data_IF_042580665508
#
_entry.id   IF_042580665508
#
_cell.length_a   1.000
_cell.length_b   1.000
_cell.length_c   1.000
_cell.angle_alpha   90.00
_cell.angle_beta   90.00
_cell.angle_gamma   90.00
#
_symmetry.space_group_name_H-M   'P 1'
#
loop_
_entity.id
_entity.type
_entity.pdbx_description
1 polymer ?
#
# COMPACT_ATOMS: atom_id res chain seq x y z
N UNK A 1 -10.13 0.84 18.00
CA UNK A 1 -9.02 0.66 17.54
C UNK A 1 -8.28 0.01 18.57
N UNK A 2 -7.25 -1.18 18.87
CA UNK A 2 -6.05 -0.83 19.80
C UNK A 2 -4.75 0.02 19.81
N UNK A 3 -4.79 0.46 20.64
CA UNK A 3 -3.79 2.11 20.93
C UNK A 3 -2.64 1.51 20.15
N UNK A 4 -1.79 2.54 19.27
CA UNK A 4 -0.75 2.26 18.39
C UNK A 4 -1.16 1.21 17.15
N UNK A 5 -2.07 1.69 16.71
CA UNK A 5 -2.93 0.80 15.38
C UNK A 5 -2.22 1.58 14.19
N UNK A 6 -1.75 0.66 13.24
CA UNK A 6 -1.14 1.33 11.84
C UNK A 6 -1.40 0.57 11.07
N UNK A 7 -2.76 1.24 10.16
CA UNK A 7 -3.01 0.57 8.76
C UNK A 7 -2.19 0.98 7.57
N UNK A 8 -1.98 -0.15 7.13
CA UNK A 8 -1.30 -0.20 5.20
C UNK A 8 -2.26 -0.50 4.71
N UNK A 9 -2.21 0.31 3.47
CA UNK A 9 -3.23 -0.03 2.67
C UNK A 9 -3.10 -0.52 1.44
N UNK A 10 -3.41 -0.93 0.24
CA UNK A 10 -3.09 -0.99 -1.20
C UNK A 10 -2.52 -0.37 -1.75
N UNK A 11 -1.03 -0.54 -2.21
CA UNK A 11 0.40 0.00 -2.66
C UNK A 11 0.91 0.75 -1.31
N UNK A 12 0.86 0.21 -0.37
CA UNK A 12 1.24 1.38 0.68
C UNK A 12 2.65 0.22 1.58
N UNK A 13 3.44 0.71 2.32
CA UNK A 13 4.41 -0.10 2.91
C UNK A 13 4.50 0.59 4.64
N UNK A 14 4.65 -0.06 5.13
CA UNK A 14 5.25 0.63 7.07
C UNK A 14 6.14 0.09 7.22
N UNK A 15 7.47 0.78 7.91
CA UNK A 15 8.36 0.10 8.67
C UNK A 15 8.44 0.61 9.67
N UNK A 16 8.43 -0.11 10.77
CA UNK A 16 8.86 -0.06 12.39
C UNK A 16 9.47 -0.22 12.89
N UNK A 17 10.68 0.52 14.08
CA UNK A 17 11.51 0.10 14.36
C UNK A 17 11.17 -0.81 15.52
N UNK A 18 11.83 -1.52 15.90
CA UNK A 18 11.60 -2.12 17.58
C UNK A 18 11.78 -1.39 18.20
N UNK A 19 11.98 0.23 18.70
CA UNK A 19 12.14 0.93 19.42
C UNK A 19 11.21 2.14 19.19
N UNK A 20 10.40 1.91 18.59
CA UNK A 20 8.87 2.68 18.01
C UNK A 20 8.49 2.70 18.78
N UNK A 21 7.81 3.14 19.85
CA UNK A 21 6.89 2.79 20.89
C UNK A 21 5.47 3.27 20.13
N UNK A 22 5.46 4.12 19.70
CA UNK A 22 4.18 4.83 18.53
C UNK A 22 3.41 3.88 18.07
N UNK A 23 3.85 2.80 17.57
CA UNK A 23 2.99 1.81 16.73
C UNK A 23 3.42 0.11 17.81
N UNK A 24 2.34 -0.48 17.77
CA UNK A 24 2.06 -1.73 18.41
C UNK A 24 1.60 -2.28 17.72
N UNK A 25 0.45 -2.18 16.35
CA UNK A 25 0.20 -3.00 15.82
C UNK A 25 0.85 -2.89 14.21
N UNK A 26 1.11 -3.70 13.25
CA UNK A 26 0.92 -3.37 11.40
C UNK A 26 -0.17 -4.23 11.15
N UNK A 27 -1.03 -3.64 10.33
CA UNK A 27 -2.30 -4.33 9.69
C UNK A 27 -2.47 -4.23 8.18
N UNK A 28 -2.74 -4.75 7.41
CA UNK A 28 -3.71 -4.13 6.50
C UNK A 28 -4.47 -5.69 5.80
N UNK A 29 -6.05 -5.25 5.35
CA UNK A 29 -6.56 -6.41 5.03
C UNK A 29 -7.29 -6.06 3.24
N UNK A 30 -8.38 -6.53 2.99
CA UNK A 30 -8.22 -6.63 1.68
C UNK A 30 -7.90 -6.88 0.50
N UNK A 31 -6.34 -7.87 1.02
CA UNK A 31 -5.61 -8.37 -0.46
C UNK A 31 -6.73 -9.84 -0.87
N UNK A 32 -7.52 -9.34 -1.92
CA UNK A 32 -7.95 -10.26 -2.85
C UNK A 32 -6.81 -10.98 -3.72
N UNK A 33 -6.64 -10.52 -4.73
CA UNK A 33 -6.06 -10.54 -6.16
C UNK A 33 -4.51 -10.14 -5.16
N UNK A 34 -4.36 -8.97 -4.66
CA UNK A 34 -3.28 -8.88 -3.91
C UNK A 34 -2.37 -9.16 -3.02
N UNK A 35 -0.78 -8.82 -2.68
CA UNK A 35 -0.51 -9.91 -1.53
C UNK A 35 -0.02 -9.05 -0.47
N UNK A 36 -0.26 -9.03 0.65
CA UNK A 36 0.60 -8.82 2.08
C UNK A 36 1.84 -9.34 2.60
N UNK A 37 2.79 -8.82 2.43
CA UNK A 37 3.90 -9.09 2.88
C UNK A 37 4.72 -8.64 3.78
N UNK A 38 4.82 -9.47 5.26
CA UNK A 38 5.06 -8.77 6.70
C UNK A 38 7.06 -9.47 6.52
N UNK A 39 7.70 -9.37 6.97
CA UNK A 39 9.08 -8.76 6.82
C UNK A 39 9.49 -8.59 8.37
N UNK A 40 10.32 -9.59 8.88
CA UNK A 40 11.02 -8.98 10.09
C UNK A 40 12.79 -9.06 10.15
N UNK A 41 13.69 -8.39 10.55
CA UNK A 41 14.49 -8.69 10.21
C UNK A 41 15.35 -7.81 11.36
N UNK A 42 17.00 -6.95 10.91
CA UNK A 42 17.58 -6.13 11.32
C UNK A 42 18.05 -5.62 10.54
N UNK A 43 18.85 -4.38 10.19
CA UNK A 43 19.52 -3.18 9.88
C UNK A 43 21.56 -3.56 10.23
N UNK A 44 22.12 -2.99 9.33
CA UNK A 44 23.15 -3.25 9.95
C UNK A 44 23.89 -3.06 10.90
N UNK A 45 23.34 -2.03 11.93
CA UNK A 45 23.57 -1.69 13.29
C UNK A 45 23.10 -2.81 14.55
N UNK A 46 22.18 -4.21 13.59
CA UNK A 46 21.46 -4.83 14.26
C UNK A 46 20.42 -4.41 15.23
N UNK A 47 20.07 -3.10 14.71
CA UNK A 47 19.03 -3.11 15.46
C UNK A 47 17.49 -3.19 14.28
N UNK A 48 16.91 -3.96 15.03
CA UNK A 48 15.77 -5.11 14.37
C UNK A 48 14.48 -3.96 13.92
N UNK A 49 13.76 -4.40 13.08
CA UNK A 49 12.78 -3.74 12.18
C UNK A 49 11.60 -4.77 11.81
N UNK A 50 10.45 -4.12 11.57
CA UNK A 50 9.53 -5.09 11.01
C UNK A 50 8.42 -4.28 9.93
N UNK A 51 8.59 -4.53 8.50
CA UNK A 51 7.99 -4.23 7.42
C UNK A 51 6.69 -5.03 7.24
N UNK A 52 5.49 -4.27 7.17
CA UNK A 52 4.31 -4.58 6.61
C UNK A 52 4.29 -3.85 4.88
N UNK A 53 3.72 -4.71 3.54
CA UNK A 53 3.58 -4.02 3.04
C UNK A 53 1.80 -4.88 1.75
N UNK A 54 0.97 -4.05 1.32
CA UNK A 54 0.50 -4.25 0.19
C UNK A 54 0.75 -4.44 -1.28
N UNK A 55 0.72 -5.54 -1.99
CA UNK A 55 1.33 -5.57 -3.06
C UNK A 55 0.08 -5.74 -4.07
N UNK A 56 -0.41 -4.41 -5.02
CA UNK A 56 -1.09 -5.01 -5.75
C UNK A 56 -0.32 -5.45 -7.12
N UNK A 57 0.56 -5.30 -7.68
CA UNK A 57 1.23 -5.12 -8.78
C UNK A 57 2.82 -4.95 -9.15
N UNK A 58 3.51 -5.78 -10.26
CA UNK A 58 4.81 -6.21 -10.37
C UNK A 58 5.68 -4.27 -10.32
N UNK A 59 5.37 -3.21 -10.32
CA UNK A 59 5.70 -2.22 -9.80
C UNK A 59 6.21 -2.37 -8.58
N UNK A 60 4.89 -2.17 -7.38
CA UNK A 60 5.16 -2.04 -6.16
C UNK A 60 6.01 -3.35 -5.42
N UNK A 61 5.91 -4.20 -5.92
CA UNK A 61 7.58 -5.42 -5.67
C UNK A 61 8.70 -4.85 -6.05
N UNK A 62 8.94 -4.41 -7.35
CA UNK A 62 10.27 -3.79 -7.40
C UNK A 62 10.42 -2.40 -6.66
N UNK A 63 9.73 -1.77 -6.41
CA UNK A 63 10.04 -0.71 -5.49
C UNK A 63 10.21 -1.40 -4.05
N UNK A 64 9.30 -2.05 -3.56
CA UNK A 64 10.03 -3.17 -2.02
C UNK A 64 10.65 -3.28 -2.01
N UNK A 65 11.23 -3.91 -2.86
CA UNK A 65 13.16 -4.62 -3.53
C UNK A 65 14.02 -3.54 -2.72
N UNK A 66 13.41 -2.46 -3.19
CA UNK A 66 14.63 -1.28 -2.82
C UNK A 66 14.50 -0.67 -1.46
N UNK A 67 13.07 -0.97 -1.03
CA UNK A 67 12.58 -0.57 0.75
C UNK A 67 13.95 -1.49 1.26
N UNK A 68 13.75 -2.92 0.92
CA UNK A 68 14.23 -3.94 1.76
C UNK A 68 15.51 -3.99 1.77
N UNK A 69 16.14 -3.78 0.79
CA UNK A 69 17.70 -3.58 0.33
C UNK A 69 18.03 -2.12 1.18
N UNK A 70 17.50 -1.50 1.52
CA UNK A 70 18.11 -0.21 2.13
C UNK A 70 17.36 -0.27 3.46
N UNK A 71 16.91 -1.44 4.20
CA UNK A 71 16.34 -1.20 5.21
C UNK A 71 16.93 -2.74 5.99
N UNK A 72 17.08 -3.99 5.60
CA UNK A 72 17.88 -5.06 6.15
C UNK A 72 18.86 -5.40 5.78
N UNK A 73 19.60 -6.14 6.35
CA UNK A 73 21.09 -7.38 6.07
C UNK A 73 20.60 -8.54 7.05
N UNK A 74 21.30 -9.22 6.14
CA UNK A 74 21.58 -10.50 6.59
C UNK A 74 20.19 -10.99 6.42
N UNK A 75 19.86 -12.20 7.68
CA UNK A 75 18.70 -13.31 7.39
C UNK A 75 17.11 -12.43 7.93
N UNK A 76 16.25 -12.77 7.34
CA UNK A 76 15.10 -11.96 7.36
C UNK A 76 14.32 -13.41 7.51
N UNK A 77 13.05 -12.89 8.11
CA UNK A 77 11.84 -13.89 8.27
C UNK A 77 10.35 -13.02 7.31
N UNK A 78 9.68 -14.05 7.05
CA UNK A 78 8.53 -13.31 5.82
C UNK A 78 7.20 -13.94 6.06
N UNK A 79 5.98 -13.54 6.48
CA UNK A 79 5.14 -14.22 5.97
C UNK A 79 3.97 -12.97 4.55
N UNK A 80 3.57 -14.09 3.93
CA UNK A 80 3.00 -13.37 2.84
C UNK A 80 1.04 -14.00 2.95
N UNK A 81 0.58 -13.42 2.73
CA UNK A 81 -0.81 -13.60 2.83
C UNK A 81 -1.71 -13.03 1.03
N UNK A 82 -2.75 -13.54 0.47
CA UNK A 82 -3.49 -13.06 -0.39
C UNK A 82 -3.46 -13.69 -1.56
N UNK A 83 -3.38 -13.49 -2.57
CA UNK A 83 -3.33 -13.66 -4.43
C UNK A 83 -5.00 -14.38 -4.36
N UNK A 84 -5.95 -14.41 -3.77
CA UNK A 84 -7.47 -15.22 -3.67
C UNK A 84 -7.89 -14.69 -4.66
N UNK A 85 -8.73 -15.67 -5.92
CA UNK A 85 -8.96 -16.75 -5.51
C UNK A 85 -7.57 -17.42 -6.25
N UNK A 86 -7.02 -18.71 -6.28
CA UNK A 86 -6.07 -19.27 -7.03
C UNK A 86 -5.76 -19.36 -8.21
N UNK A 87 -7.21 -19.31 -8.45
CA UNK A 87 -7.58 -19.62 -10.16
C UNK A 87 -7.90 -18.37 -10.98
N UNK A 88 -7.72 -16.92 -10.12
CA UNK A 88 -7.86 -15.65 -10.83
C UNK A 88 -6.77 -15.81 -11.32
N UNK A 89 -6.51 -14.94 -12.72
CA UNK A 89 -5.36 -14.75 -13.56
C UNK A 89 -4.52 -13.06 -12.75
N UNK A 90 -4.96 -12.59 -12.12
CA UNK A 90 -4.30 -11.36 -11.37
C UNK A 90 -3.55 -12.01 -10.08
N UNK A 91 -4.17 -12.91 -9.52
CA UNK A 91 -3.72 -13.63 -8.50
C UNK A 91 -2.89 -14.78 -8.19
N UNK A 92 -2.88 -15.35 -9.58
CA UNK A 92 -1.68 -16.46 -10.09
C UNK A 92 -0.84 -15.66 -10.43
N UNK A 93 -0.77 -14.75 -11.50
CA UNK A 93 0.19 -13.73 -11.60
C UNK A 93 1.01 -13.27 -10.59
N UNK A 94 0.27 -12.17 -9.74
CA UNK A 94 0.70 -12.45 -8.18
C UNK A 94 1.53 -13.16 -7.46
N UNK A 95 1.27 -14.24 -7.28
CA UNK A 95 2.03 -15.68 -6.62
C UNK A 95 3.06 -15.85 -7.43
N UNK A 96 2.91 -15.97 -8.55
CA UNK A 96 4.12 -16.25 -9.04
C UNK A 96 4.99 -15.52 -9.13
N UNK A 97 4.82 -14.06 -9.25
CA UNK A 97 5.73 -12.76 -9.40
C UNK A 97 6.49 -12.94 -7.60
N UNK A 98 5.55 -12.76 -6.62
CA UNK A 98 6.79 -13.30 -5.79
C UNK A 98 7.12 -14.17 -5.25
N UNK A 99 7.07 -15.55 -5.76
CA UNK A 99 7.78 -16.73 -5.51
C UNK A 99 9.26 -16.64 -6.40
N UNK A 100 8.94 -16.06 -7.63
CA UNK A 100 9.92 -15.90 -8.48
C UNK A 100 10.93 -14.60 -7.27
N UNK A 101 10.63 -13.87 -6.96
CA UNK A 101 11.37 -12.99 -6.25
C UNK A 101 11.61 -13.70 -5.23
N UNK A 102 11.31 -14.30 -4.23
CA UNK A 102 11.68 -15.10 -2.99
C UNK A 102 13.22 -16.11 -3.87
N UNK A 103 13.14 -16.70 -4.88
CA UNK A 103 14.04 -17.47 -5.37
C UNK A 103 15.14 -16.90 -5.33
N UNK A 104 14.84 -15.80 -5.43
CA UNK A 104 15.55 -14.64 -5.79
C UNK A 104 17.15 -14.12 -4.46
N UNK A 105 15.74 -14.40 -3.66
CA UNK A 105 16.82 -14.17 -2.19
C UNK A 105 17.02 -15.13 -0.89
N UNK A 106 16.54 -16.63 -1.72
CA UNK A 106 16.93 -17.88 -0.97
C UNK A 106 18.26 -17.66 -0.98
N UNK A 107 18.79 -18.01 0.48
CA UNK A 107 20.10 -18.37 0.79
C UNK A 107 21.21 -17.36 1.18
N UNK A 108 21.94 -17.62 1.70
CA UNK A 108 23.40 -16.89 2.27
C UNK A 108 23.98 -16.85 0.65
N UNK A 109 23.93 -15.86 -0.50
CA UNK A 109 24.16 -15.95 -1.52
C UNK A 109 25.08 -14.74 -0.95
N UNK A 110 26.30 -14.17 -0.55
CA UNK A 110 26.68 -13.15 0.00
C UNK A 110 26.94 -11.63 -1.14
N UNK A 111 25.89 -11.86 -2.34
CA UNK A 111 25.68 -10.61 -2.94
C UNK A 111 24.33 -9.87 -3.04
N UNK A 112 23.81 -9.94 -1.90
CA UNK A 112 22.39 -9.90 -1.25
C UNK A 112 22.56 -8.88 0.00
N UNK A 113 21.98 -7.77 -0.05
CA UNK A 113 22.34 -7.04 1.57
C UNK A 113 21.29 -8.21 2.46
N UNK A 114 20.36 -8.77 2.32
CA UNK A 114 19.49 -9.69 3.30
C UNK A 114 18.94 -11.17 2.43
N UNK A 115 18.61 -11.80 2.70
CA UNK A 115 18.57 -13.38 2.20
C UNK A 115 16.56 -13.68 3.53
N UNK A 116 15.92 -14.35 2.76
CA UNK A 116 15.08 -14.88 3.05
C UNK A 116 15.40 -16.41 3.70
N UNK A 117 15.59 -16.20 5.25
CA UNK A 117 15.93 -17.58 6.10
C UNK A 117 14.95 -18.06 6.49
N UNK A 118 13.63 -17.64 6.96
CA UNK A 118 12.00 -18.44 7.05
C UNK A 118 11.11 -17.73 6.45
N UNK A 119 10.15 -18.43 5.63
CA UNK A 119 9.20 -17.81 4.72
C UNK A 119 7.75 -18.83 5.12
N UNK A 120 6.80 -18.63 5.24
CA UNK A 120 5.18 -18.89 5.48
C UNK A 120 4.79 -18.46 4.65
N UNK A 121 4.16 -18.64 3.82
CA UNK A 121 3.04 -18.24 2.48
C UNK A 121 2.31 -18.85 2.59
N UNK A 122 0.89 -18.29 2.43
CA UNK A 122 -0.62 -18.59 2.63
C UNK A 122 -0.67 -17.72 1.28
N UNK A 123 -0.66 -18.06 -0.08
CA UNK A 123 -1.09 -17.74 -1.25
C UNK A 123 -2.56 -18.61 -1.97
N UNK A 124 -3.49 -18.27 -2.33
CA UNK A 124 -4.42 -18.69 -3.32
C UNK A 124 -4.92 -19.97 -2.13
N UNK A 125 -4.83 -19.95 -0.99
CA UNK A 125 -5.65 -20.77 0.22
C UNK A 125 -7.24 -20.13 0.01
N UNK A 126 -8.40 -20.75 -0.73
CA UNK A 126 -9.30 -20.57 -0.99
C UNK A 126 -10.49 -20.08 0.53
N UNK A 127 -9.90 -19.39 1.60
CA UNK A 127 -10.77 -18.98 2.60
C UNK A 127 -11.68 -17.37 1.69
N UNK A 128 -12.58 -18.07 1.57
CA UNK A 128 -13.24 -16.06 1.80
C UNK A 128 -13.13 -15.16 2.40
N UNK A 129 -12.95 -13.97 2.11
CA UNK A 129 -12.62 -12.77 2.64
C UNK A 129 -13.27 -12.29 3.69
N UNK A 130 -14.70 -13.31 4.38
CA UNK A 130 -15.22 -13.10 5.50
C UNK A 130 -14.35 -13.91 6.62
N UNK A 131 -13.32 -14.76 6.38
CA UNK A 131 -12.91 -15.50 6.95
C UNK A 131 -11.16 -15.48 7.14
N UNK A 132 -10.66 -14.04 7.21
CA UNK A 132 -9.68 -13.48 7.69
C UNK A 132 -8.75 -14.10 6.35
N UNK A 133 -9.20 -14.30 5.33
CA UNK A 133 -8.02 -14.87 4.21
C UNK A 133 -7.31 -13.98 3.24
N UNK A 134 -7.88 -12.91 3.41
CA UNK A 134 -7.44 -11.23 2.68
C UNK A 134 -6.57 -10.14 3.88
N UNK A 135 -6.09 -10.87 5.20
CA UNK A 135 -5.70 -10.06 6.30
C UNK A 135 -4.42 -10.60 6.72
N UNK A 136 -3.61 -9.79 7.33
CA UNK A 136 -2.26 -10.31 7.89
C UNK A 136 -1.86 -9.24 8.58
N UNK A 137 -1.29 -8.85 9.77
CA UNK A 137 -0.90 -8.17 10.69
C UNK A 137 -0.32 -9.18 11.84
N UNK A 138 0.26 -7.98 12.66
CA UNK A 138 1.58 -8.24 13.67
C UNK A 138 1.45 -7.64 15.26
N UNK A 139 1.38 -7.99 16.30
CA UNK A 139 1.52 -7.16 17.44
C UNK A 139 3.05 -7.73 17.32
N UNK A 140 3.49 -6.62 17.51
CA UNK A 140 5.19 -5.68 17.82
C UNK A 140 5.34 -6.39 19.16
N UNK A 141 4.30 -6.30 20.05
CA UNK A 141 4.59 -6.28 21.57
C UNK A 141 4.97 -7.68 21.83
N UNK A 142 4.30 -8.71 21.62
CA UNK A 142 4.24 -10.16 21.65
C UNK A 142 4.37 -11.03 20.42
N UNK A 143 5.28 -10.34 19.21
CA UNK A 143 5.59 -10.87 17.66
C UNK A 143 4.30 -11.67 17.28
N UNK A 144 3.43 -11.87 17.49
CA UNK A 144 2.18 -12.97 17.00
C UNK A 144 1.96 -12.20 15.70
N UNK A 145 1.99 -13.12 14.50
CA UNK A 145 1.67 -12.81 13.33
C UNK A 145 0.87 -13.43 12.99
N UNK A 146 -0.70 -12.60 12.55
CA UNK A 146 -1.74 -13.12 12.13
C UNK A 146 -2.57 -12.69 10.89
N UNK A 147 -3.58 -13.92 10.83
CA UNK A 147 -4.71 -13.11 9.90
C UNK A 147 -5.80 -12.65 10.87
N UNK A 148 -6.08 -12.07 12.30
CA UNK A 148 -7.08 -11.93 12.30
C UNK A 148 -7.80 -10.11 12.06
N UNK A 149 -9.12 -10.70 11.82
CA UNK A 149 -9.66 -9.52 11.27
C UNK A 149 -10.27 -8.61 12.00
N UNK A 150 -9.98 -7.12 11.66
CA UNK A 150 -10.92 -6.20 12.74
C UNK A 150 -12.06 -5.44 12.07
N UNK A 151 -12.60 -5.16 12.51
CA UNK A 151 -13.85 -4.26 11.68
C UNK A 151 -13.51 -2.82 11.95
N UNK A 152 -12.82 -2.75 11.34
CA UNK A 152 -12.84 -1.16 10.51
C UNK A 152 -13.28 -0.41 9.80
N UNK A 153 -13.78 0.96 10.12
CA UNK A 153 -14.29 1.83 9.38
C UNK A 153 -13.45 2.69 8.34
N UNK A 154 -14.26 3.64 7.16
CA UNK A 154 -13.64 3.29 6.16
C UNK A 154 -12.47 5.09 6.60
N UNK A 155 -12.97 5.55 7.95
CA UNK A 155 -12.00 6.95 8.33
C UNK A 155 -10.94 5.98 8.91
N UNK A 156 -11.01 4.81 9.02
CA UNK A 156 -9.38 4.31 9.92
C UNK A 156 -8.99 3.72 8.58
N UNK A 157 -9.47 3.12 7.94
CA UNK A 157 -8.47 2.23 6.50
C UNK A 157 -8.23 3.64 5.89
N UNK A 158 -8.67 4.56 5.93
CA UNK A 158 -8.51 5.77 4.61
C UNK A 158 -8.77 7.45 5.42
N UNK A 159 -7.67 7.33 6.13
CA UNK A 159 -8.10 9.11 7.23
C UNK A 159 -8.09 9.93 6.32
N UNK A 160 -7.38 9.94 4.69
CA UNK A 160 -7.30 10.78 3.73
C UNK A 160 -8.38 11.29 3.33
N UNK A 161 -9.17 10.78 3.36
CA UNK A 161 -10.98 10.76 3.02
C UNK A 161 -10.91 10.31 1.61
N UNK A 162 -10.09 8.97 0.69
CA UNK A 162 -10.09 8.70 -0.71
C UNK A 162 -8.94 8.84 -1.11
N UNK A 163 -7.47 9.57 -0.57
CA UNK A 163 -6.28 9.78 -1.46
C UNK A 163 -5.58 7.96 -1.52
N UNK A 164 -5.47 7.25 -0.65
CA UNK A 164 -4.98 5.82 -0.23
C UNK A 164 -5.62 5.49 -1.70
N UNK A 165 -7.24 5.15 -1.88
CA UNK A 165 -8.14 4.72 -2.33
C UNK A 165 -7.35 5.24 -4.15
N UNK A 166 -7.33 6.59 -4.20
CA UNK A 166 -7.01 7.30 -5.42
C UNK A 166 -5.53 6.92 -5.69
N UNK A 167 -4.75 6.32 -5.09
CA UNK A 167 -3.17 6.16 -5.08
C UNK A 167 -2.87 4.85 -5.57
N UNK A 168 -3.72 3.95 -4.71
CA UNK A 168 -3.87 2.46 -5.02
C UNK A 168 -4.40 2.14 -6.81
N UNK A 169 -4.89 3.11 -7.46
CA UNK A 169 -5.57 3.02 -8.76
C UNK A 169 -5.20 3.70 -9.59
N UNK A 170 -4.12 4.58 -9.32
CA UNK A 170 -3.70 5.79 -10.34
C UNK A 170 -2.25 6.14 -10.30
N UNK A 171 -1.52 5.90 -9.25
CA UNK A 171 -0.23 6.29 -8.81
C UNK A 171 0.73 5.61 -10.33
N UNK A 172 0.39 4.83 -11.28
CA UNK A 172 1.11 4.46 -12.47
C UNK A 172 0.64 5.47 -13.48
N UNK A 173 -0.85 5.81 -13.20
CA UNK A 173 -0.80 7.15 -14.75
C UNK A 173 -0.53 8.50 -14.20
N UNK A 174 0.79 8.40 -12.87
CA UNK A 174 1.43 9.71 -12.24
C UNK A 174 2.44 10.39 -12.84
N UNK A 175 3.29 11.29 -13.28
CA UNK A 175 4.44 11.12 -13.12
C UNK A 175 5.15 12.55 -12.08
N UNK A 176 6.29 11.92 -11.99
CA UNK A 176 6.81 10.43 -11.83
C UNK A 176 6.14 9.27 -11.30
N UNK A 177 6.26 7.87 -11.51
CA UNK A 177 4.88 7.43 -11.39
C UNK A 177 6.12 6.89 -9.58
N UNK A 178 4.71 6.39 -8.59
CA UNK A 178 5.46 6.34 -7.71
C UNK A 178 4.25 5.00 -6.95
N UNK A 179 5.05 3.55 -7.18
CA UNK A 179 3.77 2.69 -7.47
C UNK A 179 3.86 2.35 -6.00
N UNK A 180 5.11 2.67 -4.89
CA UNK A 180 4.78 2.18 -3.50
C UNK A 180 4.77 3.48 -2.55
N UNK A 181 3.74 3.38 -1.63
CA UNK A 181 4.29 4.84 -0.54
C UNK A 181 3.98 4.60 0.78
N UNK A 182 5.01 5.41 1.49
CA UNK A 182 5.07 5.13 3.01
C UNK A 182 3.54 4.99 3.80
N UNK A 183 2.55 4.40 4.55
CA UNK A 183 1.62 4.83 5.19
C UNK A 183 1.92 5.79 6.48
N UNK A 184 3.10 5.73 6.49
CA UNK A 184 3.59 6.74 7.80
C UNK A 184 3.37 8.59 7.21
N UNK A 185 3.34 8.40 6.03
CA UNK A 185 3.62 10.15 5.31
C UNK A 185 2.02 10.79 4.93
N UNK A 186 1.97 11.54 4.71
CA UNK A 186 0.98 12.90 4.68
C UNK A 186 1.33 12.41 2.90
N UNK A 187 0.34 12.35 1.46
CA UNK A 187 0.32 12.60 0.53
C UNK A 187 0.85 14.31 0.47
N UNK A 188 1.85 14.52 -0.01
CA UNK A 188 1.95 15.96 -0.84
C UNK A 188 1.00 16.57 -1.44
N UNK A 189 0.53 17.61 -1.08
CA UNK A 189 -0.84 18.39 -2.56
C UNK A 189 0.29 18.19 -3.66
N UNK A 190 1.17 18.54 -4.40
CA UNK A 190 1.91 18.16 -5.68
C UNK A 190 1.23 16.62 -6.00
N UNK A 191 1.30 15.64 -5.25
CA UNK A 191 0.87 14.10 -5.54
C UNK A 191 -0.45 13.95 -5.34
N UNK A 192 -0.94 14.61 -4.42
CA UNK A 192 -2.76 14.45 -4.37
C UNK A 192 -3.48 15.10 -5.90
N UNK A 193 -3.14 16.74 -6.35
CA UNK A 193 -3.23 17.41 -7.15
C UNK A 193 -2.86 16.39 -8.59
N UNK A 194 -2.27 15.14 -9.13
CA UNK A 194 -1.71 14.99 -9.14
C UNK A 194 -2.76 13.71 -10.06
N UNK A 195 -3.09 12.67 -8.75
CA UNK A 195 -4.26 11.55 -8.68
C UNK A 195 -5.18 11.73 -9.11
N UNK A 196 -5.43 13.30 -8.31
CA UNK A 196 -6.87 13.73 -8.60
C UNK A 196 -7.20 14.35 -9.90
N UNK A 197 -5.91 14.48 -10.34
CA UNK A 197 -6.21 15.29 -12.44
C UNK A 197 -6.19 13.37 -13.12
N UNK A 198 -5.34 12.74 -12.74
CA UNK A 198 -6.06 11.53 -13.37
C UNK A 198 -6.82 10.82 -12.96
N UNK A 199 -7.55 11.00 -11.91
CA UNK A 199 -9.00 10.57 -11.72
C UNK A 199 -9.71 10.80 -12.34
N UNK A 200 -10.30 12.26 -12.97
CA UNK A 200 -10.92 13.33 -13.79
C UNK A 200 -10.71 12.46 -15.12
N UNK A 201 -9.48 12.67 -15.48
CA UNK A 201 -9.14 12.39 -16.74
C UNK A 201 -10.15 10.58 -17.06
N UNK A 202 -9.99 9.99 -15.94
CA UNK A 202 -10.78 8.78 -16.14
C UNK A 202 -11.83 8.87 -16.26
N UNK A 203 -12.83 9.85 -15.85
CA UNK A 203 -13.97 10.16 -15.18
C UNK A 203 -14.55 9.80 -14.14
N UNK A 204 -13.59 9.27 -13.23
CA UNK A 204 -13.71 8.65 -11.94
C UNK A 204 -14.50 9.30 -10.53
N UNK A 205 -14.87 10.57 -10.79
CA UNK A 205 -15.85 11.31 -10.38
C UNK A 205 -17.11 10.70 -10.43
N UNK A 206 -17.74 10.36 -11.97
CA UNK A 206 -19.26 9.81 -11.91
C UNK A 206 -19.80 8.82 -11.17
N UNK A 207 -18.31 7.86 -10.62
CA UNK A 207 -18.19 7.08 -10.15
C UNK A 207 -19.53 6.91 -8.90
N UNK A 208 -19.53 8.34 -7.88
CA UNK A 208 -20.59 8.31 -6.83
C UNK A 208 -21.89 8.03 -6.97
N UNK A 209 -22.59 8.10 -8.36
CA UNK A 209 -24.07 7.67 -8.88
C UNK A 209 -24.31 6.28 -8.90
N UNK A 210 -23.06 5.38 -9.29
CA UNK A 210 -22.97 3.77 -9.76
C UNK A 210 -23.62 2.79 -8.46
N UNK A 211 -24.27 2.00 -9.00
CA UNK A 211 -24.73 1.13 -7.64
C UNK A 211 -23.29 -0.25 -7.57
N UNK A 212 -23.59 -0.70 -6.05
CA UNK A 212 -22.32 -1.29 -5.37
C UNK A 212 -21.75 -3.17 -6.89
N UNK A 213 -22.71 -3.42 -7.31
CA UNK A 213 -22.86 -4.53 -8.11
C UNK A 213 -21.56 -3.48 -9.41
N UNK A 214 -22.13 -2.47 -10.56
CA UNK A 214 -21.44 -1.79 -11.26
C UNK A 214 -20.13 -1.39 -10.80
N UNK A 215 -19.92 -0.93 -10.04
CA UNK A 215 -18.53 -0.54 -8.94
C UNK A 215 -17.60 -1.87 -9.02
N UNK A 216 -17.98 -2.75 -8.28
CA UNK A 216 -17.03 -3.68 -7.91
C UNK A 216 -16.75 -4.49 -9.73
N UNK A 217 -17.98 -4.53 -10.40
CA UNK A 217 -17.40 -5.07 -11.83
C UNK A 217 -16.43 -4.51 -12.96
N UNK A 218 -16.67 -3.04 -12.52
CA UNK A 218 -16.16 -2.19 -13.47
C UNK A 218 -14.35 -1.72 -12.48
N UNK A 219 -14.11 -2.19 -11.14
CA UNK A 219 -12.72 -1.98 -10.93
C UNK A 219 -12.16 -2.88 -9.58
N UNK A 220 -13.07 -4.05 -9.89
CA UNK A 220 -12.18 -5.06 -9.10
C UNK A 220 -11.76 -6.04 -9.78
N UNK A 221 -10.39 -6.39 -9.55
CA UNK A 221 -9.73 -7.34 -10.56
C UNK A 221 -10.45 -9.05 -9.97
N UNK A 222 -11.18 -9.36 -8.97
CA UNK A 222 -12.04 -10.57 -8.27
C UNK A 222 -13.04 -9.77 -8.22
N UNK A 223 -14.08 -9.72 -8.54
CA UNK A 223 -15.66 -9.30 -8.13
C UNK A 223 -16.72 -10.04 -7.09
N UNK A 224 -16.66 -11.04 -7.55
CA UNK A 224 -17.10 -12.41 -6.38
C UNK A 224 -16.50 -12.35 -4.63
N UNK A 225 -15.11 -11.72 -4.87
CA UNK A 225 -13.79 -11.89 -3.45
C UNK A 225 -13.80 -10.59 -2.86
N UNK A 226 -14.53 -9.34 -3.41
CA UNK A 226 -14.60 -8.37 -2.92
C UNK A 226 -14.90 -7.97 -1.60
N UNK A 227 -13.95 -7.35 -0.73
CA UNK A 227 -14.44 -7.04 0.69
C UNK A 227 -15.79 -6.35 0.86
N UNK A 228 -17.01 -6.26 1.82
CA UNK A 228 -17.64 -5.53 2.03
C UNK A 228 -17.85 -4.04 1.59
N UNK A 229 -16.97 -3.40 1.92
CA UNK A 229 -16.57 -1.83 1.88
C UNK A 229 -16.36 -1.74 0.54
N UNK A 230 -15.15 -2.12 -0.50
CA UNK A 230 -14.79 -2.31 -1.46
C UNK A 230 -15.47 -1.19 -2.53
N UNK A 231 -16.67 -1.07 -2.61
CA UNK A 231 -17.53 -0.26 -3.29
C UNK A 231 -17.89 1.34 -2.20
N UNK A 232 -17.88 1.45 -1.00
CA UNK A 232 -17.54 2.57 -0.02
C UNK A 232 -16.46 3.39 -0.58
N UNK A 233 -15.34 2.24 -0.42
CA UNK A 233 -13.90 3.00 -0.49
C UNK A 233 -13.95 3.70 -2.11
N UNK A 234 -14.26 3.17 -3.19
CA UNK A 234 -14.45 4.03 -4.28
C UNK A 234 -15.41 4.79 -4.49
N UNK A 235 -16.73 5.21 -4.18
CA UNK A 235 -17.29 6.07 -3.89
C UNK A 235 -16.76 7.33 -2.73
N UNK A 236 -16.36 6.76 -1.61
CA UNK A 236 -15.73 8.08 -0.90
C UNK A 236 -14.34 8.64 -1.62
N UNK A 237 -13.65 8.16 -2.36
CA UNK A 237 -12.27 8.41 -3.48
C UNK A 237 -13.19 9.54 -4.66
N UNK A 238 -14.58 8.94 -5.07
CA UNK A 238 -15.25 9.64 -5.95
C UNK A 238 -15.29 11.09 -5.48
N UNK A 239 -16.50 11.42 -4.17
CA UNK A 239 -16.51 12.07 -3.96
C UNK A 239 -15.67 13.35 -3.39
N UNK A 240 -13.94 12.64 -2.94
CA UNK A 240 -12.99 13.82 -2.98
C UNK A 240 -12.43 14.03 -4.32
N UNK A 241 -12.98 13.66 -5.63
CA UNK A 241 -12.24 14.31 -6.52
C UNK A 241 -13.53 15.28 -7.35
N UNK A 242 -14.82 14.64 -6.86
CA UNK A 242 -15.83 16.16 -7.01
C UNK A 242 -15.84 17.04 -6.08
N UNK A 243 -15.28 16.91 -4.91
CA UNK A 243 -14.82 18.31 -4.07
C UNK A 243 -13.97 18.74 -3.90
N UNK A 244 -12.69 18.02 -4.73
CA UNK A 244 -11.54 18.66 -4.59
C UNK A 244 -11.29 20.48 -5.49
N UNK A 245 -11.49 20.78 -4.37
CA UNK A 245 -11.13 22.37 -4.72
C UNK A 245 -9.71 22.32 -4.48
N UNK A 246 -8.73 23.11 -5.81
CA UNK A 246 -7.62 23.31 -5.64
C UNK A 246 -7.55 24.68 -4.45
N UNK A 247 -6.46 24.52 -3.53
CA UNK A 247 -6.34 25.47 -2.65
C UNK A 247 -5.64 26.36 -3.42
N UNK A 248 -6.47 27.90 -3.66
CA UNK A 248 -5.87 29.55 -4.63
C UNK A 248 -4.84 29.01 -4.44
N UNK A 249 -3.24 28.67 -5.15
CA UNK A 249 -2.45 28.74 -4.86
C UNK A 249 -2.03 30.41 -4.43
N UNK A 250 -1.23 30.48 -3.26
CA UNK A 250 -0.73 31.57 -2.73
C UNK A 250 0.71 32.35 -4.23
N UNK A 251 -0.21 32.76 -5.43
CA UNK A 251 0.69 33.36 -5.98
C UNK A 251 1.41 34.31 -5.80
N UNK A 252 2.38 34.07 -5.27
CA UNK A 252 3.79 34.90 -4.48
C UNK A 252 3.76 36.20 -5.37
N UNK A 253 3.23 37.68 -4.24
CA UNK A 253 3.33 38.52 -4.94
C UNK A 253 4.54 38.86 -5.18
N UNK A 254 4.49 38.64 -7.03
CA UNK A 254 5.74 39.51 -7.75
C UNK A 254 5.39 41.13 -7.66
N UNK A 255 5.93 41.40 -6.95
CA UNK A 255 6.43 42.87 -7.32
C UNK A 255 7.06 43.06 -7.81
N UNK A 256 6.37 43.43 -8.85
CA UNK A 256 7.08 44.88 -10.22
C UNK A 256 8.68 45.07 -9.63
N UNK A 257 9.30 45.09 -10.02
CA UNK A 257 10.65 45.47 -10.47
C UNK A 257 11.14 46.83 -9.38
N UNK A 258 12.54 46.13 -9.24
CA UNK A 258 13.84 46.96 -9.41
C UNK A 258 14.73 46.58 -9.80
N UNK A 259 15.50 46.88 -11.17
CA UNK A 259 16.55 46.75 -11.67
C UNK A 259 17.55 47.27 -11.05
N UNK A 260 18.34 46.50 -10.85
CA UNK A 260 19.81 46.35 -10.28
C UNK A 260 20.73 46.39 -11.56
N UNK A 261 21.11 47.90 -12.15
CA UNK A 261 22.03 48.19 -13.02
C UNK A 261 23.45 47.17 -12.87
N UNK A 262 23.97 46.65 -13.40
CA UNK A 262 25.22 46.36 -13.58
C UNK A 262 26.11 46.45 -14.67
N UNK A 263 26.62 47.86 -14.44
CA UNK A 263 27.77 48.13 -15.24
C UNK A 263 29.50 48.42 -14.61
N UNK A 264 29.84 47.81 -15.89
CA UNK A 264 31.75 47.77 -15.33
C UNK A 264 32.46 48.49 -14.67
#
# INVERSE_FOLDING_TARGET
>A
MPNGFQYVAQDEYCIVRDDDEAVRFLYSDGATSCILLLVCGADERGVAHTLLAHLSRPATLAALSLVLDDCFVGPVRLWAHGANPAWAPCARRNAYLLGRWLESRTGESGRAPWYAADARLALGRERTVVHGGDALGIDLESREVGGRWFALTQEERDPSGGLRTLFALFSGSVMPSMPLWDARRQFPMGLQRRLVAAARAADFGALAHLDDDALVQRYSSTPEWEVPWFSLALRSAAELVRGFDEPADVAGGHRRGERVRIAR
#
